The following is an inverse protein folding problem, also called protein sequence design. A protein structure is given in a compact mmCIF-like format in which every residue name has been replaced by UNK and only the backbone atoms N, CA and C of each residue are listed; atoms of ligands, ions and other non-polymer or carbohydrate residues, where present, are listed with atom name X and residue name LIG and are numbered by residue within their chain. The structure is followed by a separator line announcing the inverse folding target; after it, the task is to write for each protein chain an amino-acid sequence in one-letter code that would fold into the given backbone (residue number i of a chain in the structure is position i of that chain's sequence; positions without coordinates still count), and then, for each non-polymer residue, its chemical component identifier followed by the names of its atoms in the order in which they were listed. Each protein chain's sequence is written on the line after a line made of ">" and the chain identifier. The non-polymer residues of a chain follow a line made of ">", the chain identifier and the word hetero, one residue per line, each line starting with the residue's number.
data_IF_503461626984
#
_entry.id   IF_503461626984
#
_cell.length_a   1.000
_cell.length_b   1.000
_cell.length_c   1.000
_cell.angle_alpha   90.00
_cell.angle_beta   90.00
_cell.angle_gamma   90.00
#
_symmetry.space_group_name_H-M   'P 1'
#
loop_
_entity.id
_entity.type
_entity.pdbx_description
1 polymer ?
#
# COMPACT_ATOMS: atom_id res chain seq x y z
N UNK A 1 -31.22 -56.52 -52.04
CA UNK A 1 -32.49 -56.07 -51.41
C UNK A 1 -32.68 -55.73 -50.01
N UNK A 2 -32.75 -57.19 -49.93
CA UNK A 2 -32.78 -57.07 -48.04
C UNK A 2 -31.69 -57.44 -47.30
N UNK A 3 -30.36 -57.51 -48.11
CA UNK A 3 -29.18 -56.74 -47.53
C UNK A 3 -28.82 -55.34 -46.97
N UNK A 4 -29.37 -54.55 -48.45
CA UNK A 4 -29.17 -53.47 -48.72
C UNK A 4 -29.90 -52.37 -47.74
N UNK A 5 -31.14 -52.64 -47.74
CA UNK A 5 -32.44 -52.45 -46.35
C UNK A 5 -31.83 -52.46 -44.89
N UNK A 6 -30.95 -53.48 -44.63
CA UNK A 6 -30.68 -54.22 -43.24
C UNK A 6 -29.91 -53.51 -42.85
N UNK A 7 -28.75 -52.92 -44.23
CA UNK A 7 -27.43 -52.03 -44.11
C UNK A 7 -28.09 -50.61 -43.65
N UNK A 8 -29.13 -50.25 -44.16
CA UNK A 8 -29.56 -48.54 -44.35
C UNK A 8 -30.15 -48.60 -42.64
N UNK A 9 -30.80 -49.57 -42.29
CA UNK A 9 -31.07 -49.86 -41.05
C UNK A 9 -30.35 -49.70 -39.80
N UNK A 10 -29.32 -50.20 -40.05
CA UNK A 10 -27.85 -50.33 -39.16
C UNK A 10 -27.19 -49.20 -39.11
N UNK A 11 -27.46 -48.81 -40.36
CA UNK A 11 -26.89 -47.20 -40.47
C UNK A 11 -27.57 -45.71 -39.67
N UNK A 12 -28.90 -46.24 -39.75
CA UNK A 12 -30.18 -45.14 -39.41
C UNK A 12 -30.19 -45.18 -37.65
N UNK A 13 -30.06 -46.36 -37.08
CA UNK A 13 -30.12 -46.95 -36.08
C UNK A 13 -28.84 -46.28 -35.27
N UNK A 14 -27.43 -46.70 -35.64
CA UNK A 14 -26.53 -46.38 -35.84
C UNK A 14 -26.24 -44.06 -35.22
N UNK A 15 -26.49 -43.28 -36.33
CA UNK A 15 -26.92 -42.39 -36.66
C UNK A 15 -27.66 -41.80 -35.57
N UNK A 16 -28.76 -42.10 -35.29
CA UNK A 16 -30.01 -42.09 -33.94
C UNK A 16 -28.81 -42.41 -32.91
N UNK A 17 -28.31 -42.72 -32.22
CA UNK A 17 -27.50 -43.64 -31.30
C UNK A 17 -26.32 -42.13 -31.00
N UNK A 18 -25.88 -41.61 -32.22
CA UNK A 18 -24.69 -40.82 -32.53
C UNK A 18 -25.46 -39.52 -32.25
N UNK A 19 -26.83 -38.91 -32.31
CA UNK A 19 -27.38 -38.05 -31.82
C UNK A 19 -27.37 -38.01 -29.86
N UNK A 20 -27.87 -39.13 -29.89
CA UNK A 20 -28.03 -39.18 -28.25
C UNK A 20 -26.93 -39.07 -27.37
N UNK A 21 -25.75 -39.29 -28.49
CA UNK A 21 -24.24 -38.86 -27.24
C UNK A 21 -23.97 -37.35 -26.44
N UNK A 22 -24.93 -36.37 -27.12
CA UNK A 22 -24.35 -34.96 -26.78
C UNK A 22 -25.64 -34.34 -26.77
N UNK A 23 -25.99 -34.21 -25.41
CA UNK A 23 -26.81 -33.52 -24.31
C UNK A 23 -27.23 -31.68 -25.13
N UNK A 24 -27.43 -31.32 -26.24
CA UNK A 24 -27.67 -30.33 -26.95
C UNK A 24 -27.83 -28.86 -25.41
N UNK A 25 -29.23 -29.40 -24.42
CA UNK A 25 -29.12 -28.42 -23.38
C UNK A 25 -27.99 -28.71 -22.01
N UNK A 26 -27.40 -29.40 -22.01
CA UNK A 26 -26.13 -29.33 -21.23
C UNK A 26 -25.21 -28.61 -21.71
N UNK A 27 -24.67 -28.99 -23.03
CA UNK A 27 -24.01 -27.48 -23.76
C UNK A 27 -23.89 -26.29 -23.53
N UNK A 28 -25.35 -25.84 -24.05
CA UNK A 28 -26.31 -24.38 -24.03
C UNK A 28 -26.08 -24.10 -22.96
N UNK A 29 -25.98 -24.93 -21.56
CA UNK A 29 -25.95 -24.72 -19.96
C UNK A 29 -24.43 -24.50 -20.31
N UNK A 30 -23.95 -25.12 -20.56
CA UNK A 30 -22.37 -24.81 -20.05
C UNK A 30 -21.61 -23.80 -20.84
N UNK A 31 -22.17 -23.15 -22.47
CA UNK A 31 -21.95 -22.29 -22.97
C UNK A 31 -22.51 -21.00 -21.80
N UNK A 32 -23.91 -20.96 -21.34
CA UNK A 32 -24.48 -19.87 -20.69
C UNK A 32 -23.68 -19.43 -19.40
N UNK A 33 -23.11 -20.34 -18.42
CA UNK A 33 -22.45 -20.46 -17.62
C UNK A 33 -21.29 -19.75 -17.78
N UNK A 34 -20.54 -20.57 -19.13
CA UNK A 34 -19.22 -19.95 -19.51
C UNK A 34 -19.20 -18.27 -19.49
N UNK A 35 -19.81 -17.84 -20.15
CA UNK A 35 -20.59 -16.16 -20.49
C UNK A 35 -20.59 -15.50 -19.30
N UNK A 36 -21.14 -16.19 -18.48
CA UNK A 36 -21.36 -15.49 -16.83
C UNK A 36 -20.20 -15.13 -16.60
N UNK A 37 -19.00 -16.66 -16.07
CA UNK A 37 -18.16 -16.62 -15.30
C UNK A 37 -17.41 -15.27 -16.41
N UNK A 38 -17.28 -15.15 -17.82
CA UNK A 38 -16.37 -14.28 -18.57
C UNK A 38 -16.64 -12.61 -18.06
N UNK A 39 -17.94 -12.44 -18.03
CA UNK A 39 -18.54 -11.30 -17.60
C UNK A 39 -18.12 -10.62 -16.30
N UNK A 40 -18.36 -12.13 -15.53
CA UNK A 40 -17.44 -11.83 -13.85
C UNK A 40 -16.19 -11.00 -14.06
N UNK A 41 -15.33 -12.23 -14.63
CA UNK A 41 -13.81 -12.14 -14.69
C UNK A 41 -13.52 -10.81 -15.60
N UNK A 42 -14.20 -10.47 -16.33
CA UNK A 42 -13.99 -8.62 -17.10
C UNK A 42 -14.38 -7.66 -16.15
N UNK A 43 -15.23 -7.89 -15.56
CA UNK A 43 -15.50 -6.98 -13.77
C UNK A 43 -14.88 -7.19 -12.48
N UNK A 44 -14.14 -7.58 -12.55
CA UNK A 44 -12.86 -8.10 -11.70
C UNK A 44 -11.92 -7.64 -12.12
N UNK A 45 -11.67 -7.47 -13.44
CA UNK A 45 -10.44 -7.20 -13.96
C UNK A 45 -10.08 -5.77 -14.21
N UNK A 46 -11.40 -4.81 -14.75
CA UNK A 46 -12.04 -3.00 -14.34
C UNK A 46 -11.81 -2.77 -13.44
N UNK A 47 -12.14 -3.76 -12.01
CA UNK A 47 -12.20 -3.35 -10.75
C UNK A 47 -9.91 -3.10 -10.41
N UNK A 48 -9.86 -4.26 -10.81
CA UNK A 48 -8.27 -4.23 -10.41
C UNK A 48 -7.40 -3.17 -11.39
N UNK A 49 -7.67 -2.90 -12.42
CA UNK A 49 -7.33 -1.97 -13.26
C UNK A 49 -7.26 -0.83 -12.74
N UNK A 50 -8.32 -0.54 -12.42
CA UNK A 50 -8.72 0.91 -11.82
C UNK A 50 -7.78 1.03 -9.97
N UNK A 51 -8.12 0.40 -9.45
CA UNK A 51 -7.02 -0.14 -7.86
C UNK A 51 -5.83 0.08 -8.01
N UNK A 52 -4.90 -0.34 -9.26
CA UNK A 52 -3.93 -0.46 -9.97
C UNK A 52 -3.41 0.85 -9.83
N UNK A 53 -4.16 1.68 -11.04
CA UNK A 53 -3.83 3.21 -11.58
C UNK A 53 -3.75 4.02 -10.14
N UNK A 54 -4.98 3.52 -9.27
CA UNK A 54 -5.63 4.80 -7.61
C UNK A 54 -4.04 4.36 -7.30
N UNK A 55 -3.92 3.13 -6.73
CA UNK A 55 -2.90 3.03 -6.27
C UNK A 55 -1.34 3.47 -6.50
N UNK A 56 -0.88 3.40 -7.50
CA UNK A 56 0.36 4.19 -8.14
C UNK A 56 0.59 5.63 -8.00
N UNK A 57 -0.92 5.91 -8.22
CA UNK A 57 -1.18 7.92 -8.44
C UNK A 57 -0.50 7.94 -7.25
N UNK A 58 -1.72 7.29 -5.81
CA UNK A 58 -1.46 7.60 -4.46
C UNK A 58 0.31 7.59 -3.60
N UNK A 59 0.57 6.42 -4.25
CA UNK A 59 2.35 5.90 -3.94
C UNK A 59 2.60 7.29 -4.86
N UNK A 60 3.01 7.62 -5.86
CA UNK A 60 4.07 8.91 -6.26
C UNK A 60 3.46 10.18 -5.51
N UNK A 61 2.57 10.28 -5.57
CA UNK A 61 1.68 11.44 -4.77
C UNK A 61 2.54 11.54 -3.40
N UNK A 62 2.66 10.45 -2.10
CA UNK A 62 2.96 10.48 -1.30
C UNK A 62 4.13 10.35 -1.19
N UNK A 63 5.08 9.61 -2.08
CA UNK A 63 6.49 9.20 -2.01
C UNK A 63 7.49 10.43 -1.76
N UNK A 64 6.90 10.79 -2.55
CA UNK A 64 7.75 12.62 -2.87
C UNK A 64 7.67 13.70 -1.61
N UNK A 65 6.32 13.45 -1.09
CA UNK A 65 6.06 13.93 0.36
C UNK A 65 7.27 13.70 1.26
N UNK A 66 7.10 12.22 1.71
CA UNK A 66 7.47 11.42 2.44
C UNK A 66 9.47 11.47 2.57
N UNK A 67 9.77 11.66 0.93
CA UNK A 67 11.54 11.94 0.77
C UNK A 67 11.62 12.81 0.80
N UNK A 68 11.18 14.38 0.96
CA UNK A 68 11.23 15.74 1.06
C UNK A 68 11.13 15.78 2.73
N UNK A 69 10.26 15.67 2.95
CA UNK A 69 9.97 16.01 4.76
C UNK A 69 11.39 14.98 5.64
N UNK A 70 11.72 13.59 5.18
CA UNK A 70 12.44 12.78 5.65
C UNK A 70 13.75 13.73 5.15
N UNK A 71 14.11 14.52 4.39
CA UNK A 71 15.67 15.66 3.76
C UNK A 71 15.31 16.24 4.49
N UNK A 72 14.12 16.98 5.03
CA UNK A 72 14.35 18.23 6.18
C UNK A 72 14.63 17.43 7.34
N UNK A 73 14.10 16.72 7.61
CA UNK A 73 14.05 16.51 9.27
C UNK A 73 15.59 16.27 9.37
N UNK A 74 16.28 15.71 8.23
CA UNK A 74 17.86 15.03 8.34
C UNK A 74 18.44 16.99 8.64
N UNK A 75 18.23 17.42 7.77
CA UNK A 75 18.62 19.08 7.73
C UNK A 75 18.72 19.72 9.23
N UNK A 76 17.99 19.46 9.84
CA UNK A 76 17.47 20.41 11.11
C UNK A 76 18.02 19.43 12.02
N UNK A 77 18.07 17.93 12.31
CA UNK A 77 18.91 17.58 12.92
C UNK A 77 20.21 17.89 12.69
N UNK A 78 20.95 17.73 11.82
CA UNK A 78 22.47 18.14 11.60
C UNK A 78 22.63 20.08 11.96
N UNK A 79 21.52 20.76 11.77
CA UNK A 79 21.30 22.08 12.37
C UNK A 79 21.41 21.91 14.16
N UNK A 80 20.81 21.28 14.70
CA UNK A 80 20.93 20.71 16.24
C UNK A 80 21.96 20.26 16.61
N UNK A 81 22.43 19.30 16.34
CA UNK A 81 23.55 18.52 16.47
C UNK A 81 25.06 19.83 16.35
N UNK A 82 24.92 20.62 15.40
CA UNK A 82 26.00 21.87 15.12
C UNK A 82 25.64 22.88 16.26
N UNK A 83 24.94 23.73 16.45
CA UNK A 83 24.03 23.77 17.93
C UNK A 83 24.74 23.66 19.19
N UNK A 84 24.32 22.22 19.42
CA UNK A 84 24.42 21.97 20.81
C UNK A 84 26.01 21.49 20.68
N UNK A 85 26.77 21.08 19.58
CA UNK A 85 27.72 21.47 19.72
C UNK A 85 28.60 22.56 20.17
N UNK A 86 28.21 23.44 19.57
CA UNK A 86 28.50 25.53 19.72
C UNK A 86 28.51 25.63 20.94
N UNK A 87 27.21 25.01 21.65
CA UNK A 87 26.96 25.14 23.52
C UNK A 87 27.76 24.39 24.04
N UNK A 88 28.14 23.50 23.85
CA UNK A 88 28.75 22.87 24.27
C UNK A 88 30.47 23.86 24.26
N UNK A 89 30.59 23.70 23.16
CA UNK A 89 32.11 24.65 22.91
C UNK A 89 32.62 25.84 23.89
N UNK A 90 31.42 26.97 23.76
CA UNK A 90 31.11 28.33 24.28
C UNK A 90 31.18 28.35 25.58
N UNK A 91 29.94 27.01 26.65
CA UNK A 91 30.52 26.72 27.51
C UNK A 91 31.62 26.08 28.22
N UNK A 92 32.20 25.16 27.79
CA UNK A 92 33.38 24.91 27.88
C UNK A 92 34.88 25.70 28.18
N UNK A 93 34.61 27.26 26.92
CA UNK A 93 35.60 28.34 27.33
C UNK A 93 34.97 28.91 27.85
N UNK A 94 33.89 29.44 28.42
CA UNK A 94 33.66 30.65 29.87
C UNK A 94 34.00 29.67 30.71
N UNK A 95 33.94 28.58 31.05
CA UNK A 95 34.29 27.78 32.56
C UNK A 95 35.66 27.69 32.17
N UNK A 96 36.68 27.35 31.77
CA UNK A 96 38.14 27.76 31.66
C UNK A 96 38.55 29.59 31.59
N UNK A 97 37.87 30.17 31.05
CA UNK A 97 38.12 31.29 31.37
C UNK A 97 37.79 32.11 32.80
N UNK A 98 36.94 31.70 33.19
CA UNK A 98 36.03 32.19 34.16
C UNK A 98 35.32 31.08 35.11
N UNK A 99 36.54 30.28 35.89
CA UNK A 99 36.16 29.13 36.80
C UNK A 99 35.29 29.64 37.89
N UNK A 100 35.74 31.01 38.25
CA UNK A 100 35.03 31.54 39.63
C UNK A 100 33.76 31.98 39.32
N UNK A 101 33.45 31.58 38.17
CA UNK A 101 31.98 32.28 37.65
C UNK A 101 30.82 31.23 37.92
N UNK A 102 31.31 30.00 37.53
CA UNK A 102 30.58 29.12 37.65
C UNK A 102 30.47 27.95 38.97
N UNK A 103 30.11 28.66 40.13
CA UNK A 103 30.06 27.43 40.65
C UNK A 103 29.41 26.16 40.91
N UNK A 104 29.85 24.92 41.43
CA UNK A 104 29.72 23.36 41.29
C UNK A 104 27.97 23.54 41.59
N UNK A 105 26.87 22.81 40.53
CA UNK A 105 25.57 22.75 39.99
C UNK A 105 24.67 21.90 41.28
N UNK A 106 25.79 21.98 42.11
CA UNK A 106 24.92 21.46 43.75
C UNK A 106 24.53 22.96 44.57
N UNK A 107 24.73 23.77 44.20
CA UNK A 107 24.61 25.19 44.38
C UNK A 107 23.69 26.15 43.68
N UNK A 108 22.94 25.56 42.61
CA UNK A 108 22.22 25.92 41.63
C UNK A 108 21.04 25.73 41.78
N UNK A 109 20.08 25.84 42.18
CA UNK A 109 18.56 25.70 41.99
C UNK A 109 17.71 26.68 40.87
N UNK A 110 18.53 25.59 39.79
CA UNK A 110 17.46 26.13 38.62
C UNK A 110 16.16 26.33 38.63
N UNK A 111 15.32 27.15 39.31
CA UNK A 111 14.08 27.18 39.21
C UNK A 111 13.28 27.82 37.70
N UNK A 112 13.01 26.93 36.92
CA UNK A 112 12.37 27.18 35.90
C UNK A 112 11.04 28.30 35.90
N UNK A 113 11.48 29.34 35.41
CA UNK A 113 10.74 30.59 35.73
C UNK A 113 9.84 30.88 34.36
N UNK A 114 10.12 29.83 33.39
CA UNK A 114 9.31 30.60 32.58
C UNK A 114 7.52 30.16 32.32
N UNK A 115 6.73 30.94 32.32
CA UNK A 115 5.12 30.50 32.96
C UNK A 115 5.02 29.51 31.58
N UNK A 116 4.06 28.44 32.53
CA UNK A 116 3.26 27.69 32.16
C UNK A 116 2.58 27.86 31.00
N UNK A 117 2.90 27.74 29.56
CA UNK A 117 1.71 28.34 28.48
C UNK A 117 0.94 26.76 28.53
N UNK A 118 0.45 25.83 29.23
CA UNK A 118 -0.17 24.61 28.84
C UNK A 118 -1.63 24.92 29.75
N UNK A 119 -1.15 26.07 30.77
CA UNK A 119 -2.73 26.04 32.03
C UNK A 119 -3.65 27.25 30.78
N UNK A 120 -4.96 26.59 31.08
CA UNK A 120 -5.94 27.45 30.54
C UNK A 120 -6.04 28.96 31.41
N UNK A 121 -6.26 29.68 30.65
CA UNK A 121 -6.41 31.19 31.12
C UNK A 121 -7.58 31.06 31.78
N UNK A 122 -7.59 31.28 33.54
CA UNK A 122 -8.67 31.88 34.47
C UNK A 122 -9.06 32.86 33.97
#
# INVERSE_FOLDING_TARGET
>A
MAEEEAIRAASEELACQFETLINTQEVESIRHIQHLILGRLQDSNAVLSHFNEYSERCFTELSGDFSRNTRLLKSIKSDLDYIFMKLRSMKSRLKAIYPDAFPDASTIKILDQRPDLERPLT
#
